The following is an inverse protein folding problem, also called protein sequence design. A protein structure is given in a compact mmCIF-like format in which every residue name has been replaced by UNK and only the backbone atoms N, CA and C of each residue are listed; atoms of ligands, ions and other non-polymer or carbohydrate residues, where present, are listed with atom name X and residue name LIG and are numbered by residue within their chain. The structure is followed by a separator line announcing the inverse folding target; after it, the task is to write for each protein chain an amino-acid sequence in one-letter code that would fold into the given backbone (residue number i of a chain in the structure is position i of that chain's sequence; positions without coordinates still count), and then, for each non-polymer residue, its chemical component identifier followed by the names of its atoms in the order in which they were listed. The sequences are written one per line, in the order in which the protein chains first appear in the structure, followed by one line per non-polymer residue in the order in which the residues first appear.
data_IF_108555150913
#
_entry.id   IF_108555150913
#
_cell.length_a   1.000
_cell.length_b   1.000
_cell.length_c   1.000
_cell.angle_alpha   90.00
_cell.angle_beta   90.00
_cell.angle_gamma   90.00
#
_symmetry.space_group_name_H-M   'P 1'
#
loop_
_entity.id
_entity.type
_entity.pdbx_description
1 polymer ?
#
# COMPACT_ATOMS: atom_id res chain seq x y z
N UNK A 1 -30.59 7.98 -4.66
CA UNK A 1 -29.93 6.84 -4.51
C UNK A 1 -28.86 6.07 -3.52
N UNK A 2 -29.09 5.61 -2.52
CA UNK A 2 -27.68 5.35 -2.15
C UNK A 2 -26.73 4.32 -2.79
N UNK A 3 -25.74 4.80 -3.47
CA UNK A 3 -25.00 3.83 -3.87
C UNK A 3 -24.26 2.85 -2.78
N UNK A 4 -24.63 1.37 -3.10
CA UNK A 4 -23.61 0.76 -2.38
C UNK A 4 -22.22 1.13 -1.91
N UNK A 5 -22.24 0.92 -0.66
CA UNK A 5 -20.08 1.15 -0.81
C UNK A 5 -20.08 -0.26 -0.77
N UNK A 6 -19.33 -0.41 -2.13
CA UNK A 6 -18.52 -1.13 -1.82
C UNK A 6 -17.36 -1.73 -1.71
N UNK A 7 -17.45 -2.48 -0.74
CA UNK A 7 -16.37 -3.34 0.02
C UNK A 7 -15.82 -4.15 -0.66
N UNK A 8 -14.55 -4.02 -1.16
CA UNK A 8 -14.02 -5.15 -2.07
C UNK A 8 -13.71 -6.25 -1.28
N UNK A 9 -13.98 -7.53 -1.55
CA UNK A 9 -13.51 -8.48 -0.70
C UNK A 9 -12.27 -8.94 -1.14
N UNK A 10 -11.43 -9.60 -0.44
CA UNK A 10 -10.02 -10.46 -0.71
C UNK A 10 -9.60 -10.79 -1.63
N UNK A 11 -10.79 -12.13 -2.13
CA UNK A 11 -11.22 -12.52 -3.76
C UNK A 11 -10.77 -11.78 -4.76
N UNK A 12 -11.59 -10.63 -4.22
CA UNK A 12 -12.10 -9.42 -5.29
C UNK A 12 -10.85 -8.31 -5.92
N UNK A 13 -10.12 -8.40 -4.79
CA UNK A 13 -8.67 -7.42 -4.52
C UNK A 13 -7.30 -8.34 -5.76
N UNK A 14 -7.49 -9.02 -5.01
CA UNK A 14 -6.69 -10.46 -5.74
C UNK A 14 -7.30 -10.67 -7.28
N UNK A 15 -8.52 -10.67 -7.18
CA UNK A 15 -9.02 -10.75 -9.03
C UNK A 15 -8.14 -9.16 -10.13
N UNK A 16 -8.62 -8.41 -9.33
CA UNK A 16 -8.35 -7.11 -9.62
C UNK A 16 -6.86 -7.01 -9.96
N UNK A 17 -6.05 -7.16 -8.79
CA UNK A 17 -4.55 -7.06 -8.59
C UNK A 17 -3.39 -7.87 -9.89
N UNK A 18 -4.29 -9.02 -10.52
CA UNK A 18 -3.71 -9.86 -11.75
C UNK A 18 -4.42 -9.54 -12.94
N UNK A 19 -5.26 -8.62 -13.03
CA UNK A 19 -6.17 -8.26 -14.37
C UNK A 19 -4.77 -7.52 -14.85
N UNK A 20 -4.69 -7.97 -16.05
CA UNK A 20 -3.78 -7.48 -17.02
C UNK A 20 -4.53 -6.34 -17.95
N UNK A 21 -5.55 -5.92 -18.16
CA UNK A 21 -6.19 -5.02 -18.97
C UNK A 21 -5.93 -3.95 -17.87
N UNK A 22 -6.03 -2.21 -18.24
CA UNK A 22 -5.66 -1.26 -17.70
C UNK A 22 -7.32 -0.64 -18.05
N UNK A 23 -8.50 -1.10 -18.14
CA UNK A 23 -9.77 -0.45 -18.03
C UNK A 23 -9.79 -0.43 -16.84
N UNK A 24 -9.39 1.81 -17.26
CA UNK A 24 -9.74 2.75 -16.24
C UNK A 24 -11.37 2.04 -15.36
N UNK A 25 -11.46 1.49 -14.49
CA UNK A 25 -11.96 1.02 -13.39
C UNK A 25 -12.49 2.24 -12.51
N UNK A 26 -13.47 2.82 -12.75
CA UNK A 26 -13.92 3.47 -11.77
C UNK A 26 -14.91 2.57 -10.60
N UNK A 27 -15.00 2.95 -9.39
CA UNK A 27 -13.94 3.24 -8.69
C UNK A 27 -12.44 3.37 -8.54
N UNK A 28 -11.40 3.81 -8.67
CA UNK A 28 -10.13 3.89 -8.41
C UNK A 28 -9.80 2.89 -7.43
N UNK A 29 -9.64 1.72 -7.70
CA UNK A 29 -9.32 0.41 -6.88
C UNK A 29 -8.11 1.17 -5.60
N UNK A 30 -6.98 1.98 -5.83
CA UNK A 30 -6.46 2.13 -4.61
C UNK A 30 -6.96 2.79 -3.54
N UNK A 31 -8.08 3.64 -3.68
CA UNK A 31 -8.73 4.28 -2.31
C UNK A 31 -9.99 3.18 -1.91
N UNK A 32 -10.03 2.33 -3.06
CA UNK A 32 -10.84 1.18 -2.24
C UNK A 32 -10.24 0.67 -1.04
N UNK A 33 -9.48 0.38 -1.49
CA UNK A 33 -8.44 -0.85 -0.86
C UNK A 33 -7.15 -0.29 0.51
N UNK A 34 -7.00 0.59 0.00
CA UNK A 34 -6.17 1.37 0.92
C UNK A 34 -6.71 1.40 2.54
N UNK A 35 -6.71 0.34 2.92
CA UNK A 35 -7.41 0.12 4.47
C UNK A 35 -6.60 -0.74 5.29
N UNK A 36 -6.52 -0.28 6.46
CA UNK A 36 -5.28 -1.22 7.79
C UNK A 36 -6.47 -2.66 7.41
N UNK A 37 -7.33 -3.11 7.21
CA UNK A 37 -7.96 -4.38 7.09
C UNK A 37 -7.56 -5.08 6.02
N UNK A 38 -7.39 -4.23 4.93
CA UNK A 38 -6.58 -5.09 3.87
C UNK A 38 -4.85 -5.42 3.89
N UNK A 39 -4.24 -4.64 4.72
CA UNK A 39 -2.48 -4.19 4.88
C UNK A 39 -1.74 -5.57 4.70
N UNK A 40 -2.00 -7.30 5.03
CA UNK A 40 -1.95 -8.13 5.22
C UNK A 40 -1.39 -8.71 4.10
N UNK A 41 -2.92 -8.72 3.04
CA UNK A 41 -3.02 -8.52 1.40
C UNK A 41 -2.43 -7.86 0.48
N UNK A 42 -2.35 -6.56 0.86
CA UNK A 42 -1.32 -5.68 0.02
C UNK A 42 -0.25 -6.22 0.27
N UNK A 43 0.44 -6.49 1.04
CA UNK A 43 1.86 -6.65 1.69
C UNK A 43 2.33 -8.41 0.49
N UNK A 44 1.23 -9.05 0.16
CA UNK A 44 1.17 -10.06 -0.05
C UNK A 44 1.60 -10.46 -1.65
N UNK A 45 0.47 -9.25 -2.01
CA UNK A 45 0.24 -8.84 -3.49
C UNK A 45 1.82 -8.02 -3.92
N UNK A 46 2.46 -7.20 -2.94
CA UNK A 46 3.30 -6.31 -3.10
C UNK A 46 4.71 -7.16 -3.48
N UNK A 47 4.69 -8.21 -2.75
CA UNK A 47 5.80 -9.05 -2.57
C UNK A 47 5.80 -10.27 -3.93
N UNK A 48 4.87 -10.11 -4.60
CA UNK A 48 4.58 -11.09 -5.78
C UNK A 48 5.00 -10.11 -6.94
N UNK A 49 6.53 -10.58 -6.97
CA UNK A 49 7.40 -9.90 -8.74
C UNK A 49 6.14 -9.80 -10.04
N UNK A 50 5.09 -10.91 -10.18
CA UNK A 50 4.57 -11.24 -11.21
C UNK A 50 3.33 -10.92 -11.56
N UNK A 51 2.54 -9.75 -10.16
CA UNK A 51 1.77 -9.19 -9.75
C UNK A 51 1.38 -7.96 -10.71
N UNK A 52 0.77 -8.28 -12.35
CA UNK A 52 0.46 -6.69 -12.80
C UNK A 52 0.61 -5.26 -12.01
N UNK A 53 -0.19 -5.17 -10.72
CA UNK A 53 -0.56 -4.16 -10.28
C UNK A 53 0.22 -4.01 -8.79
N UNK A 54 1.23 -4.25 -8.98
CA UNK A 54 2.08 -4.44 -7.91
C UNK A 54 2.81 -2.97 -7.40
N UNK A 55 3.03 -2.02 -8.72
CA UNK A 55 3.61 -0.96 -8.47
C UNK A 55 2.22 0.14 -7.95
N UNK A 56 0.63 -0.10 -8.29
CA UNK A 56 -0.47 0.29 -7.68
C UNK A 56 -0.94 -0.06 -6.59
N UNK A 57 -0.46 -1.50 -6.23
CA UNK A 57 -0.31 -1.87 -4.54
C UNK A 57 0.72 -1.32 -3.89
N UNK A 58 1.89 -1.08 -3.84
CA UNK A 58 3.06 -0.37 -3.33
C UNK A 58 2.55 0.91 -2.84
N UNK A 59 2.10 1.49 -4.05
CA UNK A 59 1.26 2.96 -3.63
C UNK A 59 0.77 2.95 -2.38
N UNK A 60 -0.58 1.52 -2.51
CA UNK A 60 -1.59 1.63 -1.36
C UNK A 60 -0.59 1.29 -0.04
N UNK A 61 0.50 0.47 -0.05
CA UNK A 61 1.02 0.10 0.88
C UNK A 61 1.65 1.81 1.52
N UNK A 62 1.97 2.50 0.51
CA UNK A 62 3.17 3.71 1.59
C UNK A 62 2.25 4.67 1.79
N UNK A 63 0.77 5.06 1.15
CA UNK A 63 -0.46 5.64 1.28
C UNK A 63 -0.86 4.85 2.98
N UNK A 64 -0.92 3.79 2.91
CA UNK A 64 -1.72 3.17 3.94
C UNK A 64 -0.67 3.92 5.39
N UNK A 65 0.92 3.83 5.36
CA UNK A 65 1.55 3.88 6.50
C UNK A 65 1.63 5.29 7.40
N UNK A 66 1.60 6.33 5.61
CA UNK A 66 2.06 7.75 6.10
C UNK A 66 0.48 8.25 6.35
N UNK A 67 -0.76 7.92 6.53
CA UNK A 67 -1.89 8.10 6.52
C UNK A 67 -2.19 8.02 8.05
N UNK A 68 -1.74 6.57 8.22
CA UNK A 68 -1.83 6.28 9.66
C UNK A 68 -0.54 6.97 10.45
N UNK A 69 0.15 7.07 10.43
CA UNK A 69 1.31 8.05 10.91
C UNK A 69 0.63 9.15 11.11
N UNK A 70 0.23 10.31 9.83
CA UNK A 70 -0.11 11.22 10.28
C UNK A 70 -1.41 11.57 11.29
N UNK A 71 -2.16 10.43 11.43
CA UNK A 71 -3.30 10.36 12.11
C UNK A 71 -2.83 10.09 13.41
N UNK A 72 -2.06 9.39 13.75
CA UNK A 72 -1.88 8.80 15.02
C UNK A 72 -2.73 7.36 15.50
N UNK A 73 -3.53 6.85 14.74
CA UNK A 73 -3.90 6.16 15.32
C UNK A 73 -3.06 5.17 15.87
N UNK A 74 -3.18 5.06 17.10
CA UNK A 74 -2.59 4.06 17.94
C UNK A 74 -3.03 2.42 17.31
N UNK A 75 -4.08 2.11 17.28
CA UNK A 75 -4.40 0.94 16.56
C UNK A 75 -3.77 0.62 15.03
N UNK A 76 -3.41 1.54 14.36
CA UNK A 76 -3.52 1.09 12.89
C UNK A 76 -1.92 0.90 13.42
N UNK A 77 -1.28 1.83 13.99
CA UNK A 77 0.50 1.67 14.50
C UNK A 77 0.82 0.63 14.91
N UNK A 78 0.06 -0.07 15.76
CA UNK A 78 0.06 -1.41 16.05
C UNK A 78 0.06 -2.33 14.91
N UNK A 79 -0.65 -2.35 14.37
CA UNK A 79 -0.83 -3.28 12.63
C UNK A 79 0.19 -3.30 11.90
N UNK A 80 0.76 -2.03 11.76
CA UNK A 80 1.44 -1.12 10.72
C UNK A 80 2.78 -2.24 10.88
N UNK A 81 2.90 -1.85 12.86
CA UNK A 81 4.65 -2.20 13.18
C UNK A 81 4.62 -3.88 13.07
N UNK A 82 3.41 -4.94 13.04
CA UNK A 82 3.25 -5.76 13.05
C UNK A 82 3.58 -6.11 11.42
N UNK A 83 3.08 -5.51 10.77
CA UNK A 83 3.26 -6.03 9.10
C UNK A 83 4.72 -5.67 8.56
N UNK A 84 5.57 -4.62 9.33
CA UNK A 84 6.69 -4.43 9.14
C UNK A 84 7.85 -5.45 9.24
N UNK A 85 7.39 -5.60 10.94
CA UNK A 85 8.14 -6.85 11.13
C UNK A 85 8.07 -8.37 10.44
N UNK A 86 6.97 -8.60 9.98
CA UNK A 86 6.93 -9.91 8.74
C UNK A 86 7.91 -9.43 7.86
N UNK A 87 7.89 -8.08 7.00
CA UNK A 87 8.57 -8.05 5.71
C UNK A 87 9.91 -7.71 6.14
N UNK A 88 10.46 -7.51 7.02
CA UNK A 88 12.02 -6.95 7.55
C UNK A 88 12.89 -7.73 7.02
N UNK A 89 12.96 -8.96 6.81
CA UNK A 89 13.64 -10.09 5.95
C UNK A 89 13.83 -10.90 4.40
N UNK A 90 12.72 -10.03 4.03
CA UNK A 90 11.90 -9.62 2.64
C UNK A 90 13.22 -10.00 1.65
N UNK A 91 13.49 -10.66 0.48
CA UNK A 91 14.62 -10.61 -0.43
C UNK A 91 14.42 -9.59 -1.43
N UNK A 92 13.08 -9.05 -1.22
CA UNK A 92 12.84 -8.25 -2.59
C UNK A 92 13.28 -6.55 -1.87
N UNK A 93 14.07 -6.49 -2.66
CA UNK A 93 14.32 -4.88 -2.18
C UNK A 93 13.87 -3.64 -2.02
N UNK A 94 12.63 -3.44 -3.13
CA UNK A 94 11.38 -2.72 -2.71
C UNK A 94 10.69 -2.83 -1.32
N UNK A 95 10.50 -3.40 -1.05
CA UNK A 95 9.58 -4.41 -0.28
C UNK A 95 10.44 -3.95 1.45
N UNK A 96 12.14 -4.38 0.92
CA UNK A 96 12.91 -4.13 1.83
C UNK A 96 12.71 -2.03 2.07
N UNK A 97 12.44 -1.36 1.08
CA UNK A 97 12.89 0.06 0.52
C UNK A 97 11.50 0.63 1.78
N UNK A 98 10.86 0.52 1.24
CA UNK A 98 8.97 0.34 1.72
C UNK A 98 9.14 0.31 3.04
N UNK A 99 9.97 -1.12 4.12
CA UNK A 99 10.14 -1.53 5.89
C UNK A 99 10.91 -0.10 6.33
N UNK A 100 11.74 0.05 5.44
CA UNK A 100 13.08 0.96 6.27
C UNK A 100 12.43 2.52 6.43
N UNK A 101 11.78 2.94 5.09
CA UNK A 101 11.19 4.27 5.07
C UNK A 101 10.30 4.28 6.18
N UNK A 102 8.99 3.36 6.56
CA UNK A 102 8.16 3.40 7.28
C UNK A 102 8.34 3.41 8.69
N UNK A 103 9.40 2.72 9.24
CA UNK A 103 9.80 2.49 10.12
C UNK A 103 10.75 4.10 10.69
N UNK A 104 11.33 4.66 9.69
CA UNK A 104 11.68 6.09 9.87
C UNK A 104 10.54 7.28 10.59
N UNK A 105 9.27 7.08 9.56
CA UNK A 105 8.57 8.08 10.14
C UNK A 105 7.73 8.03 11.21
N UNK A 106 7.68 6.39 11.16
CA UNK A 106 6.91 5.83 12.66
C UNK A 106 7.92 6.13 14.02
N UNK A 107 9.16 6.39 13.80
CA UNK A 107 10.08 6.96 15.13
C UNK A 107 10.21 8.50 14.71
N UNK A 108 10.06 9.32 13.98
CA UNK A 108 10.25 10.78 13.70
C UNK A 108 9.46 11.24 13.03
N UNK A 109 7.94 11.59 12.79
CA UNK A 109 7.27 11.97 12.19
C UNK A 109 7.53 13.32 11.09
N UNK A 110 8.37 14.27 11.98
CA UNK A 110 8.72 15.50 11.26
C UNK A 110 9.55 15.22 9.39
N UNK A 111 9.61 13.91 9.61
CA UNK A 111 10.66 13.32 8.12
C UNK A 111 9.29 12.54 7.50
N UNK A 112 8.11 12.99 7.30
CA UNK A 112 6.92 12.90 6.78
C UNK A 112 6.67 14.01 5.29
N UNK A 113 6.67 13.29 4.39
CA UNK A 113 6.38 14.26 3.12
C UNK A 113 5.29 13.64 2.41
N UNK A 114 4.08 13.96 2.37
CA UNK A 114 2.71 13.94 1.59
C UNK A 114 2.56 13.64 0.36
N UNK A 115 3.71 14.08 -0.39
CA UNK A 115 3.72 13.95 -1.91
C UNK A 115 4.64 12.43 -1.95
N UNK A 116 5.83 12.59 -1.22
CA UNK A 116 6.32 10.84 -1.04
C UNK A 116 5.54 9.96 -0.56
N UNK A 117 5.06 10.18 0.53
CA UNK A 117 3.90 8.81 1.16
C UNK A 117 2.88 8.83 0.54
N UNK A 118 2.05 9.83 0.11
CA UNK A 118 0.70 9.69 -0.26
C UNK A 118 0.07 9.79 -1.47
N UNK A 119 1.13 10.88 -2.27
CA UNK A 119 0.62 10.71 -3.51
C UNK A 119 1.76 10.08 -4.91
N UNK A 120 2.48 9.22 -4.17
CA UNK A 120 3.19 8.00 -4.90
C UNK A 120 4.57 8.07 -5.43
N UNK A 121 5.39 9.24 -4.65
CA UNK A 121 6.92 9.79 -4.97
C UNK A 121 8.05 8.50 -4.73
N UNK A 122 7.48 7.83 -3.38
CA UNK A 122 8.33 6.73 -3.39
C UNK A 122 8.00 5.45 -3.58
N UNK A 123 6.92 5.14 -3.93
CA UNK A 123 6.38 3.73 -4.90
C UNK A 123 6.78 3.88 -6.62
N UNK A 124 6.93 5.63 -7.22
CA UNK A 124 6.91 5.57 -8.23
C UNK A 124 8.73 5.41 -8.55
N UNK A 125 9.68 5.71 -7.56
CA UNK A 125 10.92 5.89 -7.18
C UNK A 125 11.24 4.12 -7.38
N UNK A 126 10.56 3.67 -6.31
CA UNK A 126 11.28 2.01 -6.13
C UNK A 126 10.46 1.12 -7.17
N UNK A 127 9.39 2.04 -7.59
CA UNK A 127 8.65 1.03 -8.99
C UNK A 127 7.84 1.92 -9.85
N UNK A 128 8.39 2.17 -10.98
CA UNK A 128 7.65 2.55 -11.76
C UNK A 128 6.45 2.21 -12.41
N UNK A 129 5.65 2.93 -12.70
CA UNK A 129 4.59 2.16 -13.61
C UNK A 129 4.77 1.85 -14.90
N UNK A 130 4.63 0.90 -15.64
CA UNK A 130 5.25 0.48 -16.73
C UNK A 130 3.85 1.36 -17.48
N UNK A 131 3.52 2.08 -17.83
CA UNK A 131 2.93 2.95 -18.84
C UNK A 131 2.58 2.33 -20.72
#
# INVERSE_FOLDING_TARGET
MIIPFFIPSSLSITKWAYQKSKLKSIPEWDELITTIENADLLLTLASDQNCPQRASILKCLYSLVGTSASKHIDVDIVKINMLLDKAKSSPDQVILNWVNRSRMILGDLRKFDYIEWCRGGFSEKDLPAVH
#
